data_IF_387375298630
#
_entry.id   IF_387375298630
#
_cell.length_a   1.000
_cell.length_b   1.000
_cell.length_c   1.000
_cell.angle_alpha   90.00
_cell.angle_beta   90.00
_cell.angle_gamma   90.00
#
_symmetry.space_group_name_H-M   'P 1'
#
loop_
_entity.id
_entity.type
_entity.pdbx_description
1 polymer ?
#
# COMPACT_ATOMS: atom_id res chain seq x y z
N UNK A 1 -39.48 1.49 18.37
CA UNK A 1 -38.28 1.96 18.10
C UNK A 1 -36.77 1.48 18.89
N UNK A 2 -37.34 1.86 20.34
CA UNK A 2 -36.12 1.73 21.04
C UNK A 2 -35.89 0.53 21.50
N UNK A 3 -36.41 -0.36 21.75
CA UNK A 3 -36.25 -2.12 22.38
C UNK A 3 -35.04 -2.95 21.34
N UNK A 4 -34.96 -2.38 20.39
CA UNK A 4 -33.93 -2.57 19.51
C UNK A 4 -32.60 -2.50 19.35
N UNK A 5 -32.30 -0.98 19.65
CA UNK A 5 -31.43 -0.71 19.85
C UNK A 5 -30.84 -0.96 21.56
N UNK A 6 -31.48 -1.08 22.59
CA UNK A 6 -30.97 -1.87 23.89
C UNK A 6 -30.60 -3.35 23.67
N UNK A 7 -30.80 -3.99 22.64
CA UNK A 7 -30.43 -5.12 22.39
C UNK A 7 -28.77 -5.00 21.84
N UNK A 8 -28.59 -4.34 21.08
CA UNK A 8 -27.63 -3.66 20.38
C UNK A 8 -26.35 -3.67 21.31
N UNK A 9 -27.01 -2.90 22.52
CA UNK A 9 -26.27 -2.36 23.40
C UNK A 9 -25.34 -3.41 24.50
N UNK A 10 -26.39 -4.38 24.53
CA UNK A 10 -26.27 -5.72 25.10
C UNK A 10 -25.05 -6.14 24.39
N UNK A 11 -24.82 -6.47 23.17
CA UNK A 11 -23.77 -6.59 22.27
C UNK A 11 -22.39 -6.02 22.86
N UNK A 12 -22.69 -4.81 23.12
CA UNK A 12 -21.29 -3.83 23.67
C UNK A 12 -21.17 -4.39 24.62
N UNK A 13 -21.75 -4.70 25.64
CA UNK A 13 -22.01 -5.42 27.03
C UNK A 13 -20.99 -6.21 27.49
N UNK A 14 -21.37 -7.42 26.20
CA UNK A 14 -20.87 -8.13 25.77
C UNK A 14 -19.17 -8.69 25.24
N UNK A 15 -18.98 -7.55 25.22
CA UNK A 15 -17.52 -6.94 24.93
C UNK A 15 -17.01 -6.92 26.31
N UNK A 16 -17.37 -6.30 27.14
CA UNK A 16 -16.51 -6.39 28.84
C UNK A 16 -16.14 -7.77 28.90
N UNK A 17 -17.03 -9.39 28.31
CA UNK A 17 -16.30 -9.96 29.21
C UNK A 17 -14.74 -10.85 28.09
N UNK A 18 -14.51 -9.92 26.92
CA UNK A 18 -13.29 -10.28 26.09
C UNK A 18 -12.07 -9.57 27.08
N UNK A 19 -12.04 -9.12 28.14
CA UNK A 19 -11.18 -8.70 29.15
C UNK A 19 -10.91 -9.58 30.07
N UNK A 20 -11.40 -10.89 29.74
CA UNK A 20 -10.20 -11.85 30.37
C UNK A 20 -9.99 -13.34 29.29
N UNK A 21 -10.60 -12.97 27.97
CA UNK A 21 -9.86 -13.52 27.01
C UNK A 21 -8.57 -12.94 26.66
N UNK A 22 -7.17 -14.56 26.47
CA UNK A 22 -6.22 -13.75 26.03
C UNK A 22 -6.09 -13.38 24.90
N UNK A 23 -7.00 -13.64 23.76
CA UNK A 23 -7.71 -12.77 22.79
C UNK A 23 -7.28 -11.30 23.38
N UNK A 24 -7.33 -10.79 24.01
CA UNK A 24 -6.77 -9.15 24.08
C UNK A 24 -5.24 -9.27 23.84
N UNK A 25 -4.66 -9.63 24.52
CA UNK A 25 -3.11 -10.04 24.47
C UNK A 25 -2.78 -10.17 23.55
N UNK A 26 -3.61 -10.94 22.73
CA UNK A 26 -2.58 -11.67 21.30
C UNK A 26 -3.15 -10.24 19.92
N UNK A 27 -4.09 -10.14 20.22
CA UNK A 27 -4.94 -9.24 19.38
C UNK A 27 -3.93 -7.86 19.81
N UNK A 28 -3.58 -7.28 20.33
CA UNK A 28 -2.83 -6.44 21.04
C UNK A 28 -1.34 -6.51 20.46
N UNK A 29 -0.92 -7.52 20.86
CA UNK A 29 0.91 -7.84 20.05
C UNK A 29 0.50 -7.45 18.47
N UNK A 30 -0.59 -8.26 18.05
CA UNK A 30 -0.50 -8.02 16.52
C UNK A 30 -0.63 -6.67 16.34
N UNK A 31 -1.63 -5.67 16.74
CA UNK A 31 -1.88 -4.42 16.55
C UNK A 31 -0.19 -3.89 17.02
N UNK A 32 0.42 -3.88 18.40
CA UNK A 32 1.80 -3.60 18.22
C UNK A 32 2.41 -3.48 17.22
N UNK A 33 2.53 -4.92 16.66
CA UNK A 33 3.54 -4.95 16.01
C UNK A 33 3.27 -4.51 14.29
N UNK A 34 1.89 -4.27 13.47
CA UNK A 34 1.41 -3.95 12.99
C UNK A 34 1.77 -2.00 13.00
N UNK A 35 1.43 -1.29 14.26
CA UNK A 35 1.88 0.14 14.41
C UNK A 35 3.07 0.20 14.35
N UNK A 36 3.91 -0.96 15.01
CA UNK A 36 5.35 -0.71 14.85
C UNK A 36 6.17 -0.57 13.26
N UNK A 37 5.48 -1.54 12.01
CA UNK A 37 5.81 -1.19 10.72
C UNK A 37 5.36 0.06 10.11
N UNK A 38 4.46 0.89 10.93
CA UNK A 38 3.31 1.70 9.82
C UNK A 38 4.65 2.82 9.83
N UNK A 39 5.32 3.47 10.42
CA UNK A 39 6.38 4.60 10.03
C UNK A 39 6.87 4.16 8.58
N UNK A 40 7.16 3.40 8.73
CA UNK A 40 8.17 2.55 7.36
C UNK A 40 7.25 2.68 6.22
N UNK A 41 6.29 2.07 6.45
CA UNK A 41 4.87 2.03 5.55
C UNK A 41 4.39 3.44 5.14
N UNK A 42 4.55 4.11 6.03
CA UNK A 42 4.12 5.83 5.89
C UNK A 42 5.48 6.62 5.09
N UNK A 43 6.22 6.24 5.05
CA UNK A 43 7.54 6.75 4.30
C UNK A 43 7.56 6.13 2.89
N UNK A 44 7.52 5.17 2.58
CA UNK A 44 7.23 4.30 1.90
C UNK A 44 6.07 4.41 0.84
N UNK A 45 4.72 4.66 1.11
CA UNK A 45 3.90 5.33 0.44
C UNK A 45 3.75 6.52 0.03
N UNK A 46 4.68 7.48 0.94
CA UNK A 46 4.71 8.98 0.86
C UNK A 46 5.60 9.02 -0.61
N UNK A 47 6.78 8.29 -0.84
CA UNK A 47 7.95 7.69 -2.21
C UNK A 47 7.13 7.39 -2.80
N UNK A 48 6.14 6.59 -3.24
CA UNK A 48 5.43 5.87 -4.06
C UNK A 48 4.30 6.80 -4.61
N UNK A 49 3.57 8.00 -3.87
CA UNK A 49 2.64 8.91 -3.82
C UNK A 49 3.30 10.03 -4.52
N UNK A 50 4.72 10.38 -4.14
CA UNK A 50 5.69 11.45 -5.23
C UNK A 50 5.80 10.62 -6.03
N UNK A 51 6.18 9.51 -6.79
CA UNK A 51 6.58 8.59 -7.80
C UNK A 51 5.13 9.46 -8.76
N UNK A 52 4.04 8.40 -8.46
CA UNK A 52 2.83 8.71 -8.90
C UNK A 52 2.52 10.18 -9.38
N UNK A 53 2.53 11.19 -8.79
CA UNK A 53 2.85 12.57 -9.19
C UNK A 53 2.96 13.23 -10.32
N UNK A 54 4.77 12.74 -9.89
CA UNK A 54 5.45 13.00 -11.03
C UNK A 54 4.52 12.50 -12.53
N UNK A 55 5.03 11.25 -12.57
CA UNK A 55 4.37 10.38 -13.62
C UNK A 55 2.94 11.08 -13.89
N UNK A 56 1.59 11.07 -13.27
CA UNK A 56 0.45 12.07 -13.73
C UNK A 56 1.00 13.53 -14.24
N UNK A 57 1.76 14.22 -13.45
CA UNK A 57 1.26 15.81 -14.40
C UNK A 57 2.56 15.04 -15.78
N UNK A 58 3.39 14.25 -15.76
CA UNK A 58 3.79 14.27 -17.36
C UNK A 58 2.89 13.66 -18.23
N UNK A 59 1.94 12.87 -18.05
CA UNK A 59 1.20 12.09 -19.07
C UNK A 59 -0.31 12.88 -19.05
N UNK A 60 -0.58 13.63 -18.02
CA UNK A 60 -1.72 14.54 -17.96
C UNK A 60 -1.04 15.97 -19.22
N UNK A 61 0.55 16.28 -19.04
CA UNK A 61 0.87 17.33 -19.76
C UNK A 61 0.60 16.83 -21.97
N UNK A 62 1.39 15.60 -21.65
CA UNK A 62 0.80 14.74 -23.09
C UNK A 62 -0.26 14.71 -23.29
N UNK A 63 -1.09 14.33 -22.96
CA UNK A 63 -2.85 14.33 -23.24
C UNK A 63 -2.91 15.43 -23.41
N UNK A 64 -2.57 16.66 -22.84
CA UNK A 64 -3.49 18.20 -23.16
C UNK A 64 -2.78 18.49 -24.71
N UNK A 65 -1.26 18.31 -24.86
CA UNK A 65 -0.13 18.22 -25.85
C UNK A 65 -0.82 17.71 -27.11
N UNK A 66 -1.70 16.55 -26.60
CA UNK A 66 -2.42 15.44 -27.65
C UNK A 66 -3.38 16.14 -28.38
N UNK A 67 -4.54 16.74 -27.34
CA UNK A 67 -5.70 17.11 -27.76
C UNK A 67 -5.71 17.90 -28.47
N UNK A 68 -4.68 19.32 -28.20
CA UNK A 68 -5.13 20.43 -28.94
C UNK A 68 -4.81 20.32 -30.35
N UNK A 69 -4.07 19.20 -30.79
CA UNK A 69 -3.73 18.53 -31.95
C UNK A 69 -4.78 17.37 -32.37
N UNK A 70 -5.75 17.59 -31.87
CA UNK A 70 -6.40 16.19 -32.63
C UNK A 70 -7.45 16.37 -33.07
N UNK A 71 -7.71 15.95 -34.19
CA UNK A 71 -9.31 15.58 -35.41
C UNK A 71 -10.39 15.49 -34.09
N UNK A 72 -11.17 16.29 -34.60
CA UNK A 72 -13.00 16.00 -33.56
C UNK A 72 -13.53 14.55 -33.96
N UNK A 73 -13.31 13.90 -33.23
CA UNK A 73 -14.30 12.55 -33.02
C UNK A 73 -13.27 11.55 -32.53
N UNK A 74 -11.88 11.54 -32.02
CA UNK A 74 -11.18 10.17 -31.89
C UNK A 74 -11.10 9.83 -30.56
N UNK A 75 -11.58 8.24 -30.75
CA UNK A 75 -12.06 7.47 -29.57
C UNK A 75 -10.98 7.97 -28.29
N UNK A 76 -9.41 8.38 -29.03
CA UNK A 76 -8.28 8.08 -27.89
C UNK A 76 -8.94 9.95 -26.93
N UNK A 77 -9.63 10.50 -27.45
CA UNK A 77 -9.72 11.99 -26.90
C UNK A 77 -10.82 11.81 -25.84
N UNK A 78 -11.76 11.25 -25.95
CA UNK A 78 -12.54 10.59 -25.12
C UNK A 78 -12.22 9.85 -23.57
N UNK A 79 -11.32 8.86 -24.33
CA UNK A 79 -10.74 8.46 -23.03
C UNK A 79 -9.29 9.34 -22.26
N UNK A 80 -8.95 9.68 -22.85
CA UNK A 80 -8.29 11.20 -22.22
C UNK A 80 -8.79 12.14 -21.62
N UNK A 81 -9.95 12.37 -21.65
CA UNK A 81 -10.70 13.46 -21.04
C UNK A 81 -11.68 12.99 -19.88
N UNK A 82 -12.12 11.84 -19.83
CA UNK A 82 -12.28 10.83 -18.62
C UNK A 82 -11.78 10.29 -17.60
N UNK A 83 -10.21 10.02 -17.93
CA UNK A 83 -9.41 9.25 -17.28
C UNK A 83 -8.06 10.42 -16.69
N UNK A 84 -7.96 11.44 -17.48
CA UNK A 84 -6.81 12.07 -18.03
C UNK A 84 -6.80 13.46 -18.10
N UNK A 85 -7.66 14.38 -17.88
CA UNK A 85 -8.43 15.88 -17.75
C UNK A 85 -7.87 16.51 -16.35
N UNK A 86 -7.45 16.13 -15.20
CA UNK A 86 -6.63 16.48 -14.63
C UNK A 86 -5.62 16.03 -13.68
N UNK A 87 -4.68 16.25 -12.73
CA UNK A 87 -3.42 15.76 -12.32
C UNK A 87 -4.01 14.75 -11.14
N UNK A 88 -5.18 14.99 -10.47
CA UNK A 88 -5.64 14.11 -9.14
C UNK A 88 -6.60 13.32 -10.00
N UNK A 89 -7.30 13.36 -11.01
CA UNK A 89 -7.87 12.20 -11.66
C UNK A 89 -6.70 11.28 -12.31
N UNK A 90 -6.13 12.08 -12.76
CA UNK A 90 -4.69 11.04 -13.14
C UNK A 90 -3.46 10.05 -12.35
N UNK A 91 -3.56 10.72 -11.38
CA UNK A 91 -3.62 9.65 -9.91
C UNK A 91 -3.50 8.64 -9.68
N UNK A 92 -4.91 9.15 -9.95
CA UNK A 92 -5.89 7.94 -9.18
C UNK A 92 -6.43 6.69 -10.42
N UNK A 93 -6.33 7.41 -11.85
CA UNK A 93 -6.07 6.18 -12.47
C UNK A 93 -4.92 5.28 -12.60
N UNK A 94 -3.28 6.05 -12.83
CA UNK A 94 -2.16 5.49 -12.35
C UNK A 94 -2.64 4.32 -10.85
N UNK A 95 -3.11 4.81 -10.22
CA UNK A 95 -3.39 3.62 -9.04
C UNK A 95 -3.65 2.87 -9.10
N UNK A 96 -5.13 2.79 -10.01
CA UNK A 96 -6.20 2.01 -10.51
C UNK A 96 -5.54 0.67 -11.31
N UNK A 97 -4.49 1.58 -11.86
CA UNK A 97 -3.59 0.46 -13.25
C UNK A 97 -2.52 -0.24 -12.46
N UNK A 98 -2.15 0.18 -11.16
CA UNK A 98 -1.59 -0.83 -10.28
C UNK A 98 -1.55 -1.32 -9.85
N UNK A 99 -3.16 -1.49 -8.79
CA UNK A 99 -3.99 -2.47 -7.79
C UNK A 99 -4.64 -2.75 -9.14
N UNK A 100 -4.69 -3.25 -10.47
CA UNK A 100 -5.29 -3.77 -11.31
C UNK A 100 -7.02 -3.39 -11.00
N UNK A 101 -7.28 -2.41 -11.20
CA UNK A 101 -8.82 -1.31 -11.05
C UNK A 101 -9.15 -0.85 -12.45
N UNK A 102 -7.96 -0.92 -13.28
CA UNK A 102 -8.17 -0.74 -14.38
C UNK A 102 -7.30 -1.12 -15.20
N UNK A 103 -7.38 -1.65 -16.72
CA UNK A 103 -6.26 -2.05 -17.60
C UNK A 103 -4.64 -1.00 -17.94
N UNK A 104 -3.83 -1.72 -17.41
CA UNK A 104 -2.87 -0.76 -17.34
C UNK A 104 -2.63 -0.68 -19.22
N UNK A 105 -2.35 -2.18 -19.49
CA UNK A 105 -2.39 -2.03 -21.04
C UNK A 105 -3.16 -1.36 -21.96
N UNK A 106 -4.48 -0.54 -21.38
CA UNK A 106 -5.47 -0.05 -22.70
C UNK A 106 -4.67 1.39 -22.56
N UNK A 107 -4.57 1.92 -21.26
CA UNK A 107 -3.75 3.22 -20.84
C UNK A 107 -2.52 3.54 -22.01
N UNK A 108 -1.59 2.10 -22.05
CA UNK A 108 -0.43 2.31 -22.38
C UNK A 108 -0.69 2.47 -24.32
N UNK A 109 -1.72 1.80 -24.50
CA UNK A 109 -1.62 1.58 -25.89
C UNK A 109 -2.09 3.31 -26.39
N UNK A 110 -3.01 4.10 -25.47
CA UNK A 110 -3.27 5.32 -25.69
C UNK A 110 -2.39 6.36 -25.21
N UNK A 111 -1.45 6.49 -24.53
CA UNK A 111 -0.42 6.98 -24.41
C UNK A 111 0.81 6.38 -25.78
N UNK A 112 0.99 5.11 -26.13
CA UNK A 112 2.05 5.06 -27.54
C UNK A 112 1.35 5.51 -28.40
N UNK A 113 0.16 5.66 -29.22
CA UNK A 113 -0.47 6.51 -30.09
C UNK A 113 0.35 8.01 -30.21
N UNK A 114 0.26 8.72 -28.81
CA UNK A 114 0.44 10.09 -28.64
C UNK A 114 2.34 10.03 -29.03
N UNK A 115 2.52 9.29 -28.26
CA UNK A 115 4.07 9.11 -28.57
C UNK A 115 4.47 7.92 -27.96
N UNK A 116 5.63 6.89 -28.72
CA UNK A 116 6.05 6.01 -28.06
C UNK A 116 6.96 6.02 -26.77
N UNK A 117 7.64 7.27 -26.04
CA UNK A 117 8.03 7.48 -25.25
C UNK A 117 7.54 7.36 -23.98
N UNK A 118 5.76 7.58 -23.86
CA UNK A 118 5.30 7.66 -23.16
C UNK A 118 4.79 6.75 -22.62
N UNK A 119 4.43 5.58 -23.86
CA UNK A 119 3.91 4.04 -23.49
C UNK A 119 5.42 3.42 -23.10
N UNK A 120 6.25 3.25 -23.57
CA UNK A 120 7.17 2.86 -22.25
C UNK A 120 7.57 3.00 -20.74
N UNK A 121 7.41 4.85 -20.51
CA UNK A 121 7.79 5.05 -19.50
C UNK A 121 6.54 4.82 -18.70
N UNK A 122 5.27 4.37 -18.87
CA UNK A 122 4.38 3.87 -18.17
C UNK A 122 4.84 2.17 -18.12
N UNK A 123 4.93 1.34 -18.88
CA UNK A 123 5.52 0.11 -18.94
C UNK A 123 6.53 0.33 -17.48
N UNK A 124 7.67 1.13 -18.00
CA UNK A 124 8.58 1.53 -16.45
C UNK A 124 8.05 1.58 -14.83
N UNK A 125 7.29 2.72 -15.11
CA UNK A 125 6.38 2.73 -13.99
C UNK A 125 5.55 1.53 -13.42
N UNK A 126 5.00 0.86 -14.20
CA UNK A 126 4.40 -0.15 -13.39
C UNK A 126 4.93 -1.47 -13.19
N UNK A 127 6.22 -1.43 -13.46
CA UNK A 127 7.51 -2.87 -13.00
C UNK A 127 7.96 -1.96 -11.69
N UNK A 128 8.19 -0.40 -11.87
CA UNK A 128 9.02 0.09 -10.33
C UNK A 128 7.84 -0.35 -9.49
N UNK A 129 7.02 0.52 -9.70
CA UNK A 129 5.40 0.41 -8.47
C UNK A 129 5.18 -0.72 -8.00
N UNK A 130 4.98 -2.16 -9.05
CA UNK A 130 5.33 -3.62 -8.29
C UNK A 130 6.58 -4.27 -8.35
N UNK A 131 7.54 -3.75 -8.47
CA UNK A 131 8.88 -4.04 -7.89
C UNK A 131 8.94 -3.50 -6.61
N UNK A 132 8.38 -1.79 -5.89
CA UNK A 132 8.65 -1.40 -4.95
C UNK A 132 7.54 -1.99 -3.60
N UNK A 133 6.62 -2.46 -4.46
CA UNK A 133 5.40 -2.57 -3.62
C UNK A 133 5.84 -4.22 -3.07
N UNK A 134 6.43 -4.95 -3.81
CA UNK A 134 6.94 -5.93 -3.61
C UNK A 134 8.27 -6.39 -2.50
N UNK A 135 9.20 -5.51 -2.94
CA UNK A 135 9.92 -4.89 -2.37
C UNK A 135 9.83 -4.14 -0.96
N UNK A 136 8.73 -3.70 -0.33
CA UNK A 136 7.95 -3.07 0.80
C UNK A 136 7.85 -4.26 1.44
N UNK A 137 6.63 -5.26 1.03
CA UNK A 137 6.14 -5.75 1.83
C UNK A 137 7.31 -7.41 2.31
N UNK A 138 7.96 -7.44 1.16
CA UNK A 138 9.12 -8.47 1.50
C UNK A 138 10.33 -7.91 2.64
N UNK A 139 10.81 -6.48 2.76
CA UNK A 139 11.21 -5.63 3.99
C UNK A 139 10.52 -5.75 5.17
N UNK A 140 9.04 -6.04 5.22
CA UNK A 140 8.15 -5.74 6.63
C UNK A 140 8.63 -7.15 6.75
N UNK A 141 8.44 -8.37 6.08
CA UNK A 141 8.50 -10.15 6.51
C UNK A 141 9.79 -10.39 6.81
N UNK A 142 11.19 -9.36 6.39
CA UNK A 142 12.39 -9.79 6.15
C UNK A 142 12.81 -9.13 7.83
N UNK A 143 12.75 -8.18 8.04
CA UNK A 143 12.15 -6.89 9.31
C UNK A 143 11.46 -8.01 10.55
N UNK A 144 10.38 -8.62 10.43
CA UNK A 144 9.48 -9.66 11.46
C UNK A 144 11.08 -10.73 11.76
N UNK A 145 11.12 -11.56 10.65
CA UNK A 145 12.08 -12.83 10.95
C UNK A 145 13.08 -12.35 11.64
N UNK A 146 13.91 -11.47 11.15
CA UNK A 146 14.85 -10.87 12.06
C UNK A 146 14.71 -10.52 13.57
N UNK A 147 13.59 -9.70 13.81
CA UNK A 147 13.46 -9.51 15.50
C UNK A 147 12.76 -10.71 15.60
N UNK A 148 12.09 -11.30 15.59
CA UNK A 148 12.10 -13.05 15.85
C UNK A 148 13.25 -14.10 16.28
N UNK A 149 14.04 -13.70 15.25
CA UNK A 149 15.40 -14.35 15.58
C UNK A 149 16.38 -13.95 16.46
N UNK A 150 16.22 -12.74 16.45
CA UNK A 150 17.03 -11.83 17.92
C UNK A 150 16.18 -11.91 19.27
N UNK A 151 15.10 -11.97 19.49
CA UNK A 151 14.02 -12.57 20.41
C UNK A 151 14.88 -13.67 21.09
N UNK A 152 14.66 -14.57 20.16
CA UNK A 152 14.67 -16.14 20.58
C UNK A 152 16.62 -16.33 20.78
N UNK A 153 17.33 -15.63 20.60
CA UNK A 153 18.86 -15.52 20.96
C UNK A 153 19.00 -14.82 22.21
N UNK A 154 18.27 -13.65 22.37
CA UNK A 154 18.18 -13.17 23.91
C UNK A 154 17.66 -13.49 24.91
N UNK A 155 16.65 -14.63 24.44
CA UNK A 155 15.79 -15.28 25.52
C UNK A 155 17.45 -16.81 25.97
N UNK A 156 17.66 -17.16 25.38
CA UNK A 156 18.83 -18.49 25.06
C UNK A 156 19.90 -17.74 25.82
N UNK A 157 20.26 -16.84 25.94
CA UNK A 157 21.57 -16.10 26.58
C UNK A 157 21.10 -15.98 27.93
N UNK A 158 19.64 -15.76 28.37
CA UNK A 158 19.38 -15.52 29.44
C UNK A 158 19.18 -16.66 30.31
N UNK A 159 19.07 -18.00 29.21
CA UNK A 159 19.06 -19.05 30.36
C UNK A 159 20.29 -19.78 30.73
N UNK A 160 20.98 -19.38 29.79
CA UNK A 160 22.31 -19.84 29.97
C UNK A 160 23.16 -18.98 31.06
N UNK A 161 22.93 -17.68 31.81
CA UNK A 161 23.02 -16.98 32.91
C UNK A 161 22.61 -17.04 33.73
N UNK A 162 21.08 -17.65 33.67
CA UNK A 162 20.31 -17.78 35.03
C UNK A 162 21.54 -19.13 35.41
N UNK A 163 21.12 -20.24 34.42
CA UNK A 163 21.78 -21.38 34.64
C UNK A 163 23.13 -21.61 35.56
N UNK A 164 24.27 -21.04 34.45
CA UNK A 164 25.77 -20.99 35.28
C UNK A 164 25.60 -20.26 36.68
N UNK A 165 24.35 -19.00 36.97
CA UNK A 165 24.79 -18.43 38.27
C UNK A 165 23.97 -19.73 39.32
N UNK A 166 22.95 -20.51 39.00
CA UNK A 166 22.73 -21.46 39.80
C UNK A 166 23.86 -22.97 40.24
N UNK A 167 24.83 -22.81 39.24
CA UNK A 167 25.91 -23.49 39.89
C UNK A 167 27.39 -22.59 40.25
N UNK A 168 26.99 -21.84 40.76
CA UNK A 168 28.06 -20.73 41.72
C UNK A 168 27.73 -20.90 43.00
N UNK A 169 26.21 -21.06 43.30
CA UNK A 169 25.61 -21.28 44.96
C UNK A 169 26.01 -22.56 45.47
#
# INVERSE_FOLDING_TARGET
SFGRMLRLLKLFSTMRTFRHMNIGIKLRTMVIAITSSLPSLLWASVLLGLTTFVFACIVVQGAAMYVDGALVGDQNVVYLESNLNSVPLAVVTLWACVSGGTSWLELERVLRRMHFFLGLMLVVYVCVMLLALLNIVTGIFVNDSIETAQRDRKIQARRHDVQDSQHME
#
